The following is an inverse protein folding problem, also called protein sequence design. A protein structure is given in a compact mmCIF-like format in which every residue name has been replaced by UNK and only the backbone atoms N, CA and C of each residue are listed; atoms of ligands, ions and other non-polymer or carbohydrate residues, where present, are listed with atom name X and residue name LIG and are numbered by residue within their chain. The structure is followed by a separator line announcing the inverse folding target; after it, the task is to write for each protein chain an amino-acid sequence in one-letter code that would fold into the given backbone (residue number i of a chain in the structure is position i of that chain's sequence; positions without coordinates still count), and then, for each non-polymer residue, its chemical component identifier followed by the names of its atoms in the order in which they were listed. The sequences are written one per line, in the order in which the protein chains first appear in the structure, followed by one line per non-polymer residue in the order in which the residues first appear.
data_IF_120661935869
#
_entry.id   IF_120661935869
#
_cell.length_a   1.000
_cell.length_b   1.000
_cell.length_c   1.000
_cell.angle_alpha   90.00
_cell.angle_beta   90.00
_cell.angle_gamma   90.00
#
_symmetry.space_group_name_H-M   'P 1'
#
loop_
_entity.id
_entity.type
_entity.pdbx_description
1 polymer ?
#
# COMPACT_ATOMS: atom_id res chain seq x y z
N UNK A 1 -87.53 -7.03 -22.65
CA UNK A 1 -86.32 -7.51 -23.99
C UNK A 1 -85.08 -6.23 -24.43
N UNK A 2 -85.65 -5.48 -25.00
CA UNK A 2 -84.73 -3.99 -25.54
C UNK A 2 -83.50 -4.16 -24.54
N UNK A 3 -84.63 -3.26 -23.25
CA UNK A 3 -84.53 -2.69 -22.10
C UNK A 3 -82.82 -3.33 -21.16
N UNK A 4 -83.04 -4.11 -21.45
CA UNK A 4 -82.09 -5.50 -20.63
C UNK A 4 -80.77 -5.35 -21.63
N UNK A 5 -81.27 -5.86 -22.57
CA UNK A 5 -79.94 -5.59 -23.87
C UNK A 5 -79.01 -4.33 -23.60
N UNK A 6 -79.86 -2.99 -23.73
CA UNK A 6 -78.87 -1.95 -23.98
C UNK A 6 -78.25 -1.98 -22.23
N UNK A 7 -78.29 -2.16 -21.22
CA UNK A 7 -77.92 -2.39 -19.67
C UNK A 7 -76.56 -2.86 -19.81
N UNK A 8 -76.68 -4.24 -20.30
CA UNK A 8 -75.63 -5.05 -20.52
C UNK A 8 -74.81 -4.41 -21.52
N UNK A 9 -75.24 -4.20 -22.77
CA UNK A 9 -74.14 -3.34 -23.81
C UNK A 9 -73.21 -2.05 -22.86
N UNK A 10 -74.08 -1.19 -22.37
CA UNK A 10 -73.33 -0.37 -21.54
C UNK A 10 -72.65 -0.46 -20.15
N UNK A 11 -72.67 -1.48 -19.43
CA UNK A 11 -71.44 -2.19 -18.52
C UNK A 11 -70.65 -2.91 -19.07
N UNK A 12 -70.53 -3.58 -20.48
CA UNK A 12 -69.88 -4.17 -20.80
C UNK A 12 -68.42 -2.90 -21.82
N UNK A 13 -68.92 -1.71 -22.13
CA UNK A 13 -67.98 -0.58 -22.33
C UNK A 13 -68.04 -0.17 -20.68
N UNK A 14 -68.45 0.10 -20.21
CA UNK A 14 -67.66 0.96 -18.82
C UNK A 14 -66.43 -0.09 -18.09
N UNK A 15 -66.97 -0.91 -18.22
CA UNK A 15 -65.74 -2.49 -17.84
C UNK A 15 -64.17 -2.77 -18.57
N UNK A 16 -64.63 -2.62 -20.26
CA UNK A 16 -63.40 -2.34 -21.19
C UNK A 16 -62.41 -0.93 -20.59
N UNK A 17 -63.24 -0.34 -20.49
CA UNK A 17 -62.97 1.38 -20.40
C UNK A 17 -61.98 1.16 -18.58
N UNK A 18 -62.37 0.51 -17.58
CA UNK A 18 -62.10 0.78 -16.53
C UNK A 18 -60.84 -0.28 -16.49
N UNK A 19 -60.89 -1.31 -17.48
CA UNK A 19 -59.81 -2.71 -17.63
C UNK A 19 -58.83 -1.75 -18.10
N UNK A 20 -59.03 -0.92 -19.46
CA UNK A 20 -57.86 -0.13 -19.98
C UNK A 20 -57.30 0.83 -18.90
N UNK A 21 -58.35 1.74 -18.25
CA UNK A 21 -57.41 2.48 -17.45
C UNK A 21 -56.75 1.89 -16.47
N UNK A 22 -56.50 0.66 -15.55
CA UNK A 22 -56.00 0.12 -14.89
C UNK A 22 -55.15 -0.78 -15.59
N UNK A 23 -55.03 -1.05 -16.63
CA UNK A 23 -53.52 -1.77 -16.97
C UNK A 23 -52.79 -0.47 -17.87
N UNK A 24 -53.25 0.58 -17.75
CA UNK A 24 -52.64 1.90 -18.38
C UNK A 24 -51.16 2.10 -16.93
N UNK A 25 -52.38 2.19 -15.98
CA UNK A 25 -51.68 2.07 -14.76
C UNK A 25 -50.86 1.35 -14.50
N UNK A 26 -51.06 0.01 -14.47
CA UNK A 26 -50.27 -1.07 -14.20
C UNK A 26 -48.78 -0.91 -15.28
N UNK A 27 -48.78 -0.34 -16.33
CA UNK A 27 -48.48 -0.21 -17.48
C UNK A 27 -46.88 0.74 -16.74
N UNK A 28 -47.36 1.61 -16.38
CA UNK A 28 -46.71 3.02 -16.18
C UNK A 28 -45.73 2.67 -15.05
N UNK A 29 -46.24 1.58 -14.43
CA UNK A 29 -45.64 1.51 -12.74
C UNK A 29 -44.35 0.51 -13.00
N UNK A 30 -45.04 -0.30 -13.80
CA UNK A 30 -44.05 -1.18 -14.35
C UNK A 30 -42.90 -0.51 -15.53
N UNK A 31 -42.76 0.45 -16.13
CA UNK A 31 -41.72 0.98 -16.46
C UNK A 31 -40.74 2.11 -15.54
N UNK A 32 -41.74 2.56 -14.87
CA UNK A 32 -40.75 3.11 -13.48
C UNK A 32 -39.96 1.68 -12.90
N UNK A 33 -40.50 1.07 -12.43
CA UNK A 33 -39.78 -0.37 -11.53
C UNK A 33 -38.80 -0.38 -12.39
N UNK A 34 -38.78 -0.50 -14.07
CA UNK A 34 -37.77 -1.09 -14.80
C UNK A 34 -36.97 -0.14 -14.73
N UNK A 35 -36.83 1.19 -14.86
CA UNK A 35 -36.41 2.42 -15.11
C UNK A 35 -34.93 2.40 -13.58
N UNK A 36 -35.53 2.32 -13.05
CA UNK A 36 -34.88 2.04 -11.62
C UNK A 36 -34.09 1.10 -11.48
N UNK A 37 -34.73 -0.46 -11.47
CA UNK A 37 -33.64 -1.59 -11.61
C UNK A 37 -32.99 -1.40 -12.51
N UNK A 38 -32.63 -0.68 -13.96
CA UNK A 38 -32.03 -0.77 -15.08
C UNK A 38 -30.83 0.71 -14.56
N UNK A 39 -30.80 1.52 -13.66
CA UNK A 39 -30.34 2.35 -13.37
C UNK A 39 -29.53 1.65 -12.00
N UNK A 40 -30.17 0.82 -11.17
CA UNK A 40 -29.23 0.32 -10.34
C UNK A 40 -28.18 -1.29 -10.62
N UNK A 41 -28.41 -1.55 -12.09
CA UNK A 41 -27.25 -2.37 -12.52
C UNK A 41 -26.74 -1.52 -13.62
N UNK A 42 -26.91 -0.52 -13.86
CA UNK A 42 -26.11 0.51 -14.23
C UNK A 42 -24.66 1.20 -13.21
N UNK A 43 -25.03 1.38 -12.22
CA UNK A 43 -24.42 1.26 -11.04
C UNK A 43 -23.67 -0.07 -10.32
N UNK A 44 -24.27 -0.89 -10.45
CA UNK A 44 -23.22 -1.90 -10.57
C UNK A 44 -22.45 -2.85 -11.05
N UNK A 45 -22.56 -2.21 -12.32
CA UNK A 45 -21.51 -2.19 -13.60
C UNK A 45 -20.61 -1.56 -13.37
N UNK A 46 -20.88 -0.26 -13.11
CA UNK A 46 -20.03 0.89 -12.91
C UNK A 46 -18.66 0.30 -11.40
N UNK A 47 -19.57 0.07 -10.67
CA UNK A 47 -18.46 -0.09 -8.98
C UNK A 47 -17.51 -1.54 -9.93
N UNK A 48 -18.51 -2.17 -10.35
CA UNK A 48 -17.46 -3.40 -11.27
C UNK A 48 -16.04 -3.19 -11.68
N UNK A 49 -16.72 -2.03 -12.85
CA UNK A 49 -15.36 -1.43 -13.68
C UNK A 49 -14.58 -1.02 -12.70
N UNK A 50 -14.52 -0.09 -12.16
CA UNK A 50 -13.90 0.51 -10.87
C UNK A 50 -13.00 -0.74 -10.05
N UNK A 51 -13.79 -1.73 -9.59
CA UNK A 51 -13.09 -2.48 -8.71
C UNK A 51 -12.05 -3.17 -9.82
N UNK A 52 -12.33 -3.44 -11.18
CA UNK A 52 -11.48 -4.20 -11.96
C UNK A 52 -10.40 -3.36 -12.04
N UNK A 53 -10.61 -2.22 -12.27
CA UNK A 53 -9.33 -0.94 -12.67
C UNK A 53 -8.28 -1.29 -11.14
N UNK A 54 -9.15 -1.08 -10.36
CA UNK A 54 -8.10 -0.96 -8.45
C UNK A 54 -8.00 -2.42 -8.75
N UNK A 55 -7.44 -3.10 -9.23
CA UNK A 55 -7.48 -4.69 -9.06
C UNK A 55 -6.19 -4.52 -10.21
N UNK A 56 -6.95 -4.58 -11.24
CA UNK A 56 -5.34 -4.45 -11.97
C UNK A 56 -4.11 -3.12 -11.39
N UNK A 57 -4.56 -1.84 -10.89
CA UNK A 57 -3.51 -1.19 -10.38
C UNK A 57 -2.75 -1.62 -9.11
N UNK A 58 -3.67 -2.31 -8.13
CA UNK A 58 -2.78 -3.34 -7.30
C UNK A 58 -1.55 -4.61 -7.45
N UNK A 59 -2.43 -5.15 -8.47
CA UNK A 59 -1.04 -5.91 -9.47
C UNK A 59 -0.08 -5.08 -9.78
N UNK A 60 -0.05 -3.75 -10.17
CA UNK A 60 0.92 -2.95 -10.75
C UNK A 60 1.95 -2.42 -9.59
N UNK A 61 1.33 -2.38 -8.63
CA UNK A 61 1.81 -1.87 -7.29
C UNK A 61 2.94 -3.04 -6.38
N UNK A 62 2.23 -4.34 -6.84
CA UNK A 62 2.66 -5.73 -6.25
C UNK A 62 3.92 -5.75 -7.14
N UNK A 63 3.87 -5.72 -8.43
CA UNK A 63 4.99 -5.78 -9.20
C UNK A 63 6.17 -4.92 -8.87
N UNK A 64 6.03 -3.41 -8.64
CA UNK A 64 7.05 -2.21 -8.12
C UNK A 64 7.76 -2.77 -6.34
N UNK A 65 6.69 -3.06 -5.64
CA UNK A 65 6.75 -3.57 -4.55
C UNK A 65 8.24 -4.49 -4.33
N UNK A 66 7.90 -5.81 -5.11
CA UNK A 66 8.67 -6.94 -5.29
C UNK A 66 9.79 -6.30 -6.28
N UNK A 67 10.27 -5.43 -7.01
CA UNK A 67 11.34 -5.01 -8.19
C UNK A 67 11.85 -4.50 -6.93
N UNK A 68 11.19 -3.51 -5.95
CA UNK A 68 11.84 -3.12 -4.84
C UNK A 68 12.67 -3.64 -3.98
N UNK A 69 11.82 -4.79 -3.35
CA UNK A 69 12.06 -5.38 -2.62
C UNK A 69 13.25 -6.47 -2.80
N UNK A 70 13.62 -6.95 -4.41
CA UNK A 70 14.79 -7.48 -4.72
C UNK A 70 16.43 -6.59 -4.69
N UNK A 71 15.69 -5.26 -5.28
CA UNK A 71 16.87 -4.32 -5.04
C UNK A 71 17.10 -3.75 -3.40
N UNK A 72 16.59 -4.17 -2.63
CA UNK A 72 17.18 -3.67 -1.11
C UNK A 72 17.64 -5.48 -0.82
N UNK A 73 17.19 -6.32 -1.54
CA UNK A 73 17.86 -7.92 -1.00
C UNK A 73 19.71 -7.76 -1.63
N UNK A 74 19.46 -6.99 -2.91
CA UNK A 74 20.82 -7.00 -3.26
C UNK A 74 21.67 -5.75 -3.14
N UNK A 75 21.24 -4.90 -2.16
CA UNK A 75 22.07 -4.06 -1.74
C UNK A 75 22.26 -4.18 -0.53
N UNK A 76 21.78 -4.94 0.12
CA UNK A 76 21.94 -6.14 1.55
C UNK A 76 22.80 -7.25 1.11
N UNK A 77 23.07 -7.83 0.41
CA UNK A 77 23.95 -8.54 -0.41
C UNK A 77 25.36 -7.57 -0.12
N UNK A 78 25.08 -6.71 -1.32
CA UNK A 78 26.53 -5.90 -1.64
C UNK A 78 26.96 -5.66 0.09
N UNK A 79 26.42 -4.90 0.78
CA UNK A 79 26.57 -4.25 2.00
C UNK A 79 27.30 -5.77 2.76
N UNK A 80 26.92 -6.68 2.96
CA UNK A 80 27.31 -7.81 3.61
C UNK A 80 28.27 -8.35 2.79
N UNK A 81 28.72 -8.38 1.50
CA UNK A 81 29.89 -8.78 0.95
C UNK A 81 30.67 -7.70 1.27
N UNK A 82 30.47 -6.58 1.39
CA UNK A 82 31.59 -5.19 1.54
C UNK A 82 32.12 -5.72 3.63
N UNK A 83 30.88 -5.92 4.09
CA UNK A 83 31.20 -6.21 5.41
C UNK A 83 32.10 -7.48 5.56
N UNK A 84 32.09 -8.62 4.76
CA UNK A 84 32.49 -9.63 4.95
C UNK A 84 34.10 -9.21 4.24
N UNK A 85 34.55 -8.93 2.99
CA UNK A 85 35.44 -8.53 2.86
C UNK A 85 36.22 -7.34 3.23
N UNK A 86 35.40 -6.38 4.48
CA UNK A 86 36.13 -5.04 5.07
C UNK A 86 36.41 -5.44 6.41
N UNK A 87 37.74 -6.36 6.20
CA UNK A 87 38.80 -6.88 7.38
C UNK A 87 39.36 -5.22 8.03
N UNK A 88 39.31 -4.57 7.00
CA UNK A 88 39.38 -3.00 7.53
C UNK A 88 38.52 -2.53 8.41
N UNK A 89 37.35 -3.20 8.76
CA UNK A 89 36.58 -2.14 9.54
C UNK A 89 36.70 -2.57 10.73
N UNK A 90 36.55 -3.82 11.08
CA UNK A 90 37.11 -4.45 12.21
C UNK A 90 38.41 -3.83 13.14
N UNK A 91 39.51 -3.65 12.01
CA UNK A 91 40.52 -2.65 12.47
C UNK A 91 40.18 -1.26 12.81
N UNK A 92 39.80 -1.07 11.71
CA UNK A 92 39.26 0.57 12.43
C UNK A 92 37.86 0.63 13.65
N UNK A 93 37.58 -0.37 13.71
CA UNK A 93 36.44 -0.06 15.29
C UNK A 93 37.39 -0.56 16.41
N UNK A 94 38.81 -1.51 15.92
CA UNK A 94 39.26 -1.27 17.19
C UNK A 94 40.29 -0.30 17.50
N UNK A 95 41.30 0.78 16.84
CA UNK A 95 41.87 1.89 16.33
C UNK A 95 40.67 3.00 17.04
N UNK A 96 39.50 2.60 16.90
CA UNK A 96 38.87 4.09 17.49
C UNK A 96 38.68 3.84 18.55
N UNK A 97 38.60 2.30 19.75
CA UNK A 97 38.77 1.85 21.01
C UNK A 97 40.57 2.28 21.62
N UNK A 98 41.30 2.28 20.65
CA UNK A 98 42.50 2.53 21.32
C UNK A 98 42.59 4.12 21.31
N UNK A 99 42.29 5.03 20.23
CA UNK A 99 42.01 6.54 20.52
C UNK A 99 41.56 6.76 21.22
N UNK A 100 39.87 6.11 21.84
CA UNK A 100 39.49 6.68 23.33
C UNK A 100 39.97 6.57 24.39
N UNK A 101 40.66 5.36 24.54
CA UNK A 101 41.80 5.43 25.13
C UNK A 101 42.89 6.62 25.62
N UNK A 102 43.27 7.27 24.74
CA UNK A 102 44.24 7.97 24.48
C UNK A 102 45.44 7.47 24.18
N UNK A 103 45.47 6.35 23.39
CA UNK A 103 46.80 5.53 22.91
C UNK A 103 47.66 6.28 21.61
N UNK A 104 48.71 6.51 21.67
CA UNK A 104 49.74 6.95 20.47
C UNK A 104 48.63 6.54 18.81
N UNK A 105 48.81 7.54 18.06
CA UNK A 105 48.91 7.73 16.83
C UNK A 105 49.70 6.00 15.99
N UNK A 106 50.82 6.18 16.18
CA UNK A 106 51.75 5.15 15.73
C UNK A 106 51.64 4.32 16.23
N UNK A 107 51.12 3.18 17.75
CA UNK A 107 51.08 2.62 18.29
C UNK A 107 49.64 1.76 17.56
N UNK A 108 48.44 2.62 17.74
CA UNK A 108 47.12 2.40 16.81
C UNK A 108 47.40 2.02 15.34
N UNK A 109 47.96 2.66 14.63
CA UNK A 109 48.57 2.40 13.00
C UNK A 109 49.37 0.92 13.24
N UNK A 110 50.02 0.81 13.83
CA UNK A 110 51.29 -0.24 13.79
C UNK A 110 50.31 -1.47 14.34
N UNK A 111 49.53 -1.26 15.21
CA UNK A 111 48.19 -2.88 16.20
C UNK A 111 47.21 -2.94 14.95
N UNK A 112 46.81 -2.16 14.54
CA UNK A 112 45.42 -2.11 13.74
C UNK A 112 45.84 -2.49 12.19
N UNK A 113 47.24 -2.32 11.75
CA UNK A 113 47.25 -2.39 10.31
C UNK A 113 47.23 -1.15 9.62
N UNK A 114 47.19 -0.28 10.36
CA UNK A 114 46.49 1.23 9.79
C UNK A 114 47.58 1.99 8.95
N UNK A 115 47.66 3.22 8.06
CA UNK A 115 48.57 3.88 7.70
C UNK A 115 48.48 4.72 8.89
N UNK A 116 50.49 5.55 9.00
CA UNK A 116 50.10 6.47 10.34
C UNK A 116 49.51 7.78 9.77
N UNK A 117 48.97 8.01 8.42
CA UNK A 117 48.02 9.20 8.39
C UNK A 117 46.86 8.81 8.54
N UNK A 118 46.11 7.64 8.22
CA UNK A 118 44.88 7.23 8.99
C UNK A 118 44.48 7.22 10.37
N UNK A 119 45.46 6.60 11.28
CA UNK A 119 45.53 6.65 12.77
C UNK A 119 45.46 7.61 12.97
N UNK A 120 46.36 9.12 12.45
CA UNK A 120 46.20 10.29 13.28
C UNK A 120 44.91 11.40 12.69
N UNK A 121 44.79 10.61 11.55
CA UNK A 121 43.59 11.63 11.14
C UNK A 121 42.20 11.01 11.91
N UNK A 122 41.89 9.45 12.36
CA UNK A 122 41.10 9.30 13.86
C UNK A 122 41.48 9.91 14.58
N UNK A 123 42.66 9.67 15.24
CA UNK A 123 42.72 10.59 16.61
C UNK A 123 42.30 12.19 16.52
N UNK A 124 42.58 12.83 15.93
CA UNK A 124 41.99 14.38 15.23
C UNK A 124 40.91 14.61 15.22
N UNK A 125 39.83 13.66 14.44
CA UNK A 125 38.64 13.28 14.43
C UNK A 125 37.74 13.00 15.94
N UNK A 126 38.39 11.77 16.63
CA UNK A 126 37.89 11.29 17.81
C UNK A 126 38.68 12.16 18.92
N UNK A 127 39.93 12.67 18.98
CA UNK A 127 39.67 13.44 20.08
C UNK A 127 38.18 14.11 20.56
N UNK A 128 37.51 13.88 21.46
CA UNK A 128 36.78 14.35 22.11
C UNK A 128 37.63 15.88 22.24
N UNK A 129 37.18 17.05 21.96
CA UNK A 129 37.70 18.55 22.03
C UNK A 129 37.27 18.54 23.40
N UNK A 130 38.33 18.44 24.65
CA UNK A 130 38.03 18.80 25.98
C UNK A 130 37.58 20.11 25.93
N UNK A 131 36.33 20.44 26.07
CA UNK A 131 35.91 21.74 26.60
C UNK A 131 35.71 22.26 27.72
N UNK A 132 36.60 21.63 28.82
CA UNK A 132 37.31 22.00 29.69
C UNK A 132 38.43 22.92 29.72
N UNK A 133 39.25 23.21 28.98
CA UNK A 133 40.33 24.18 29.07
C UNK A 133 39.21 25.54 29.00
N UNK A 134 39.32 26.09 30.12
CA UNK A 134 39.26 27.77 30.88
C UNK A 134 39.79 28.80 29.68
N UNK A 135 38.83 29.63 29.16
CA UNK A 135 39.28 30.37 27.72
C UNK A 135 40.02 31.75 28.61
N UNK A 136 41.28 31.48 28.76
CA UNK A 136 42.33 32.60 28.81
C UNK A 136 42.58 33.33 27.84
N UNK A 137 41.91 34.60 26.81
CA UNK A 137 42.28 35.43 26.21
C UNK A 137 42.88 35.10 24.82
N UNK A 138 41.95 34.56 24.32
CA UNK A 138 42.92 34.73 22.61
C UNK A 138 41.84 35.60 21.58
N UNK A 139 42.37 36.74 21.83
CA UNK A 139 42.24 37.88 21.02
C UNK A 139 42.08 37.44 19.48
N UNK A 140 41.40 36.55 18.97
CA UNK A 140 40.94 36.44 17.15
C UNK A 140 40.72 37.76 16.88
N UNK A 141 41.21 38.71 16.10
CA UNK A 141 40.28 39.69 15.51
C UNK A 141 40.29 38.95 14.01
N UNK A 142 38.24 38.98 13.61
CA UNK A 142 37.62 39.52 13.00
C UNK A 142 38.56 39.22 11.46
N UNK A 143 38.78 38.18 10.51
CA UNK A 143 38.48 38.65 9.78
C UNK A 143 37.29 37.90 8.64
N UNK A 144 36.35 38.21 8.31
CA UNK A 144 35.14 38.68 7.41
C UNK A 144 35.52 38.16 6.31
N UNK A 145 34.77 36.80 6.01
CA UNK A 145 34.28 36.33 4.35
C UNK A 145 32.99 35.76 4.40
N UNK A 146 32.45 36.56 4.04
CA UNK A 146 30.69 36.29 3.48
C UNK A 146 30.79 35.39 2.36
N UNK A 147 29.97 34.55 2.41
CA UNK A 147 29.54 33.13 1.25
C UNK A 147 28.40 33.50 1.03
N UNK A 148 27.82 33.87 -0.45
CA UNK A 148 26.77 34.44 -0.46
C UNK A 148 25.95 33.24 -0.47
N UNK A 149 24.45 33.17 0.18
CA UNK A 149 23.45 32.29 0.81
C UNK A 149 23.20 32.03 -1.14
N UNK A 150 23.28 30.44 -1.20
CA UNK A 150 22.23 29.70 -2.29
C UNK A 150 21.16 29.18 -1.76
N UNK A 151 20.26 30.09 -1.56
CA UNK A 151 18.74 29.66 -1.54
C UNK A 151 18.43 28.05 -1.75
N UNK A 152 17.94 27.21 -0.40
CA UNK A 152 17.56 26.30 -0.23
C UNK A 152 16.20 26.11 -0.25
N UNK A 153 15.07 26.33 -1.08
CA UNK A 153 13.75 25.96 -1.37
C UNK A 153 13.53 25.17 -0.01
N UNK A 154 12.24 25.48 1.23
CA UNK A 154 12.05 24.26 2.10
C UNK A 154 11.44 23.50 1.37
N UNK A 155 11.60 22.19 1.47
CA UNK A 155 11.26 20.93 1.29
C UNK A 155 9.69 21.13 2.16
N UNK A 156 8.79 20.99 1.65
CA UNK A 156 7.70 20.80 2.25
C UNK A 156 7.73 19.42 3.13
N UNK A 157 7.36 19.63 4.58
CA UNK A 157 6.99 18.88 5.27
C UNK A 157 6.08 17.62 4.62
N UNK A 158 6.07 16.01 4.23
CA UNK A 158 4.74 15.59 4.19
C UNK A 158 3.99 15.48 5.81
N UNK A 159 2.91 15.37 5.29
CA UNK A 159 1.63 15.26 6.24
C UNK A 159 2.02 14.22 7.01
N UNK A 160 1.98 14.34 8.62
CA UNK A 160 2.19 13.34 9.41
C UNK A 160 1.10 13.14 8.86
N UNK A 161 0.60 11.95 8.45
CA UNK A 161 -0.65 11.14 8.82
C UNK A 161 -0.79 10.75 10.35
N UNK A 162 -1.31 11.49 10.93
CA UNK A 162 -1.43 10.76 12.27
C UNK A 162 -2.43 8.97 11.91
N UNK A 163 -1.82 7.92 12.47
CA UNK A 163 -1.92 7.06 12.89
C UNK A 163 -3.03 6.71 13.82
N UNK A 164 -4.66 6.95 13.50
CA UNK A 164 -5.34 6.57 13.97
C UNK A 164 -5.36 5.18 13.84
N UNK A 165 -4.76 4.42 15.44
CA UNK A 165 -5.21 3.24 15.15
C UNK A 165 -6.69 3.31 15.68
N UNK A 166 -7.63 3.18 14.65
CA UNK A 166 -9.27 2.62 14.26
C UNK A 166 -8.61 1.06 14.73
N UNK A 167 -8.83 0.40 15.55
CA UNK A 167 -9.68 -1.30 15.93
C UNK A 167 -10.74 -0.93 15.60
N UNK A 168 -11.37 -1.43 14.29
CA UNK A 168 -12.82 -1.17 13.41
C UNK A 168 -12.85 -2.62 13.91
N UNK A 169 -14.11 -3.73 14.32
CA UNK A 169 -14.24 -4.62 14.79
C UNK A 169 -14.73 -5.43 13.44
N UNK A 170 -14.63 -4.43 12.33
CA UNK A 170 -15.19 -5.18 11.10
C UNK A 170 -14.48 -6.09 10.16
N UNK A 171 -12.79 -5.91 10.56
CA UNK A 171 -11.64 -7.01 9.92
C UNK A 171 -12.28 -8.19 9.81
N UNK A 172 -12.55 -8.43 11.53
CA UNK A 172 -12.40 -9.66 12.05
C UNK A 172 -13.87 -10.85 11.59
N UNK A 173 -14.91 -9.52 11.08
CA UNK A 173 -16.26 -10.10 10.61
C UNK A 173 -16.54 -10.71 9.10
N UNK A 174 -15.42 -9.67 7.80
CA UNK A 174 -15.27 -9.88 7.15
C UNK A 174 -14.15 -10.84 6.32
N UNK A 175 -13.35 -11.25 7.60
CA UNK A 175 -12.13 -12.49 7.31
C UNK A 175 -13.38 -13.48 7.60
N UNK A 176 -14.25 -13.88 8.45
CA UNK A 176 -15.23 -14.67 8.85
C UNK A 176 -16.43 -15.06 8.15
N UNK A 177 -16.58 -13.77 7.28
CA UNK A 177 -17.92 -14.11 5.87
C UNK A 177 -16.82 -15.20 4.88
N UNK A 178 -15.80 -14.34 4.61
CA UNK A 178 -15.43 -14.44 3.15
C UNK A 178 -14.33 -16.42 4.07
N UNK A 179 -14.15 -16.39 4.68
CA UNK A 179 -13.63 -17.85 5.44
C UNK A 179 -14.98 -18.53 5.25
N UNK A 180 -16.14 -18.33 5.79
CA UNK A 180 -17.23 -19.45 5.41
C UNK A 180 -17.78 -19.93 4.68
N UNK A 181 -17.91 -18.78 3.47
CA UNK A 181 -18.29 -18.69 2.34
C UNK A 181 -17.49 -19.39 1.14
N UNK A 182 -15.95 -19.45 1.30
CA UNK A 182 -15.19 -19.70 1.11
C UNK A 182 -15.03 -21.57 1.19
N UNK A 183 -15.27 -21.22 2.70
CA UNK A 183 -14.78 -23.24 2.70
C UNK A 183 -15.68 -23.71 2.33
N UNK A 184 -17.52 -23.29 1.82
CA UNK A 184 -19.30 -23.86 1.35
C UNK A 184 -18.84 -24.36 -0.01
N UNK A 185 -17.98 -23.24 -0.48
CA UNK A 185 -17.28 -23.05 -2.06
C UNK A 185 -16.73 -24.67 -2.51
N UNK A 186 -15.36 -24.34 -1.55
CA UNK A 186 -14.22 -25.70 -1.64
C UNK A 186 -15.06 -26.85 -1.29
N UNK A 187 -16.17 -26.84 -0.56
CA UNK A 187 -16.49 -28.51 0.03
C UNK A 187 -17.24 -28.60 -1.17
N UNK A 188 -18.34 -27.92 -1.68
CA UNK A 188 -19.33 -27.98 -2.91
C UNK A 188 -18.39 -28.61 -3.89
N UNK A 189 -17.32 -28.08 -4.62
CA UNK A 189 -16.27 -28.22 -5.51
C UNK A 189 -15.84 -29.84 -5.32
N UNK A 190 -15.32 -29.91 -4.25
CA UNK A 190 -15.05 -31.41 -3.27
C UNK A 190 -16.02 -32.65 -3.25
N UNK A 191 -17.27 -32.40 -3.01
CA UNK A 191 -18.20 -32.90 -3.23
C UNK A 191 -18.70 -33.33 -5.02
N UNK A 192 -18.51 -32.31 -5.66
CA UNK A 192 -19.00 -32.44 -7.26
C UNK A 192 -17.28 -33.68 -7.34
N UNK A 193 -16.38 -33.60 -6.88
CA UNK A 193 -15.22 -34.67 -7.28
C UNK A 193 -15.59 -35.90 -7.19
N UNK A 194 -16.14 -35.76 -6.08
CA UNK A 194 -16.32 -37.37 -5.19
C UNK A 194 -17.12 -38.21 -5.71
N UNK A 195 -18.47 -37.03 -6.31
CA UNK A 195 -19.46 -38.00 -6.85
C UNK A 195 -19.60 -38.52 -8.53
N UNK A 196 -18.08 -38.43 -8.54
CA UNK A 196 -17.79 -39.02 -9.98
C UNK A 196 -18.73 -38.95 -11.25
N UNK A 197 -18.55 -37.58 -11.77
CA UNK A 197 -19.22 -37.60 -13.23
C UNK A 197 -18.66 -35.74 -14.26
N UNK A 198 -17.31 -36.00 -14.18
CA UNK A 198 -16.68 -35.02 -15.31
C UNK A 198 -16.39 -36.05 -16.26
N UNK A 199 -17.67 -36.38 -17.48
CA UNK A 199 -16.92 -36.71 -18.65
C UNK A 199 -17.39 -35.41 -19.44
N UNK A 200 -15.96 -34.96 -19.69
CA UNK A 200 -15.76 -33.97 -21.17
C UNK A 200 -16.02 -34.37 -22.20
N UNK A 201 -17.14 -34.39 -22.80
CA UNK A 201 -17.36 -34.11 -23.99
C UNK A 201 -16.53 -33.02 -24.33
N UNK A 202 -15.13 -33.68 -25.05
CA UNK A 202 -14.08 -32.34 -25.94
C UNK A 202 -14.83 -33.11 -27.01
N UNK A 203 -15.95 -31.94 -27.84
CA UNK A 203 -16.46 -32.21 -28.87
C UNK A 203 -14.83 -31.58 -29.73
N UNK A 204 -14.43 -32.46 -30.73
CA UNK A 204 -13.63 -32.17 -31.76
C UNK A 204 -14.18 -31.61 -33.12
N UNK A 205 -14.24 -30.33 -33.11
CA UNK A 205 -14.82 -29.89 -34.54
C UNK A 205 -13.30 -29.12 -34.98
#
# INVERSE_FOLDING_TARGET
MALTTLVIMGFSVILTAVFAVTMTLVYSKIRELKIELNAERDRVTTVLAELTSIRIDLGAVDRQVSAKGNQISELREFVDRQHTMGGSQAAYNQALKMIERGEDPREVADVCGLTFAEAELLAKMHRKKPLDAKPSDVKVTSSNQRVPESNVTPISKPPQAASASSNTPFSDMVDEQIGAQGKAMLDAIRQRHANGGFSVWVDDN
#
